data_IF_224876211367
#
_entry.id   IF_224876211367
#
_cell.length_a   1.000
_cell.length_b   1.000
_cell.length_c   1.000
_cell.angle_alpha   90.00
_cell.angle_beta   90.00
_cell.angle_gamma   90.00
#
_symmetry.space_group_name_H-M   'P 1'
#
loop_
_entity.id
_entity.type
_entity.pdbx_description
1 polymer ?
#
# COMPACT_ATOMS: atom_id res chain seq x y z
N UNK A 1 3.10 8.40 4.33
CA UNK A 1 1.38 7.45 4.95
C UNK A 1 1.45 7.37 6.27
N UNK A 2 2.96 7.55 7.19
CA UNK A 2 2.80 6.96 7.98
C UNK A 2 1.99 7.66 9.46
N UNK A 3 2.24 9.24 9.35
CA UNK A 3 1.31 10.13 10.11
C UNK A 3 -0.20 9.80 9.74
N UNK A 4 -0.62 9.42 8.80
CA UNK A 4 -2.10 9.00 7.89
C UNK A 4 -2.77 7.94 8.66
N UNK A 5 -1.74 7.28 9.08
CA UNK A 5 -1.60 5.58 9.46
C UNK A 5 -2.18 5.59 11.20
N UNK A 6 -0.95 6.20 11.77
CA UNK A 6 -0.92 7.20 13.11
C UNK A 6 -2.57 7.42 13.36
N UNK A 7 -2.61 8.67 12.57
CA UNK A 7 -4.11 9.25 12.86
C UNK A 7 -5.57 8.08 12.41
N UNK A 8 -5.38 7.47 12.09
CA UNK A 8 -6.46 6.30 11.66
C UNK A 8 -6.79 5.11 13.46
N UNK A 9 -5.45 5.11 13.74
CA UNK A 9 -5.35 4.63 15.24
C UNK A 9 -6.08 5.30 16.15
N UNK A 10 -5.72 6.66 16.17
CA UNK A 10 -6.21 7.84 17.17
C UNK A 10 -7.57 7.76 17.31
N UNK A 11 -8.38 7.84 15.76
CA UNK A 11 -9.89 8.17 15.11
C UNK A 11 -10.22 7.09 15.87
N UNK A 12 -9.85 5.71 15.55
CA UNK A 12 -10.45 4.14 16.02
C UNK A 12 -10.39 4.12 17.85
N UNK A 13 -9.54 4.67 18.15
CA UNK A 13 -9.69 5.18 19.88
C UNK A 13 -10.89 6.31 20.17
N UNK A 14 -10.84 7.25 19.51
CA UNK A 14 -11.65 8.43 19.76
C UNK A 14 -13.48 7.62 19.20
N UNK A 15 -13.40 7.26 18.43
CA UNK A 15 -14.81 6.28 18.40
C UNK A 15 -15.09 5.53 19.63
N UNK A 16 -14.73 5.34 20.02
CA UNK A 16 -15.07 4.22 21.47
C UNK A 16 -15.84 5.08 22.54
N UNK A 17 -15.90 6.55 22.46
CA UNK A 17 -16.43 7.66 23.22
C UNK A 17 -17.89 8.19 22.92
N UNK A 18 -17.99 7.54 21.80
CA UNK A 18 -19.71 7.74 21.32
C UNK A 18 -20.00 9.04 21.03
N UNK A 19 -19.06 9.95 20.73
CA UNK A 19 -19.18 11.12 20.47
C UNK A 19 -19.40 11.54 18.95
N UNK A 20 -19.89 12.49 18.53
CA UNK A 20 -20.62 12.25 16.96
C UNK A 20 -18.88 12.48 16.46
N UNK A 21 -19.07 12.35 14.78
CA UNK A 21 -17.62 11.37 14.05
C UNK A 21 -17.17 13.21 14.08
N UNK A 22 -17.44 14.58 14.00
CA UNK A 22 -16.61 15.88 13.84
C UNK A 22 -15.89 16.26 14.99
N UNK A 23 -16.67 15.75 16.27
CA UNK A 23 -15.84 15.78 17.76
C UNK A 23 -14.63 15.00 17.35
N UNK A 24 -14.88 13.57 17.23
CA UNK A 24 -14.02 12.65 17.21
C UNK A 24 -12.60 13.14 16.50
N UNK A 25 -13.38 13.75 14.95
CA UNK A 25 -11.94 14.11 14.32
C UNK A 25 -11.46 15.63 14.85
N UNK A 26 -12.07 16.70 15.38
CA UNK A 26 -11.25 17.75 16.30
C UNK A 26 -10.51 17.27 17.04
N UNK A 27 -11.28 16.43 18.39
CA UNK A 27 -10.25 15.78 19.12
C UNK A 27 -8.37 15.02 18.48
N UNK A 28 -9.25 14.30 17.54
CA UNK A 28 -7.56 13.97 17.33
C UNK A 28 -6.99 14.82 16.29
N UNK A 29 -7.36 15.59 15.90
CA UNK A 29 -6.58 16.87 15.17
C UNK A 29 -5.69 17.36 16.50
N UNK A 30 -6.26 17.78 17.52
CA UNK A 30 -5.66 18.65 17.89
C UNK A 30 -4.55 17.99 18.98
N UNK A 31 -4.73 16.74 18.84
CA UNK A 31 -3.04 16.08 18.98
C UNK A 31 -2.28 15.20 18.15
N UNK A 32 -2.72 15.81 16.55
CA UNK A 32 -1.44 15.39 15.88
C UNK A 32 -0.93 16.42 14.75
N UNK A 33 -0.11 16.23 14.31
CA UNK A 33 1.22 16.96 13.40
C UNK A 33 0.53 18.04 12.78
N UNK A 34 0.46 19.34 12.55
CA UNK A 34 0.24 19.98 11.55
C UNK A 34 -0.89 19.81 10.37
N UNK A 35 -0.20 19.34 9.49
CA UNK A 35 -0.50 18.83 8.35
C UNK A 35 -1.93 17.77 8.38
N UNK A 36 -1.91 16.82 9.51
CA UNK A 36 -3.06 15.44 9.63
C UNK A 36 -4.09 16.66 10.40
N UNK A 37 -3.84 17.51 11.27
CA UNK A 37 -4.95 18.61 11.85
C UNK A 37 -5.10 19.16 11.23
N UNK A 38 -4.70 20.24 10.34
CA UNK A 38 -5.46 20.67 9.15
C UNK A 38 -6.46 20.28 8.41
N UNK A 39 -6.08 18.63 8.03
CA UNK A 39 -6.89 17.54 6.99
C UNK A 39 -8.14 17.26 7.88
N UNK A 40 -7.80 16.98 9.19
CA UNK A 40 -8.83 16.49 10.28
C UNK A 40 -9.70 17.47 10.24
N UNK A 41 -9.56 19.11 11.02
CA UNK A 41 -10.21 20.18 11.02
C UNK A 41 -11.34 20.59 9.96
N UNK A 42 -10.55 20.30 8.54
CA UNK A 42 -11.32 20.69 7.35
C UNK A 42 -12.76 19.75 7.22
N UNK A 43 -12.08 17.80 6.96
CA UNK A 43 -13.41 17.47 7.18
C UNK A 43 -14.50 17.20 8.53
N UNK A 44 -13.88 17.70 9.52
CA UNK A 44 -14.77 17.65 11.03
C UNK A 44 -15.41 19.39 11.04
N UNK A 45 -14.98 20.13 9.79
CA UNK A 45 -15.86 21.68 9.62
C UNK A 45 -16.77 21.32 8.65
N UNK A 46 -16.73 20.43 7.64
CA UNK A 46 -17.42 20.14 6.62
C UNK A 46 -18.75 19.29 6.88
N UNK A 47 -18.40 18.26 7.42
CA UNK A 47 -19.36 17.49 8.45
C UNK A 47 -20.14 18.01 9.56
N UNK A 48 -19.94 18.97 10.26
CA UNK A 48 -20.24 19.31 11.37
C UNK A 48 -21.42 20.78 10.92
N UNK A 49 -20.97 21.53 9.45
CA UNK A 49 -21.86 21.85 8.17
C UNK A 49 -23.11 21.13 7.32
N UNK A 50 -23.10 19.96 7.67
CA UNK A 50 -24.25 18.88 6.90
C UNK A 50 -23.86 18.67 5.72
N UNK A 51 -22.44 18.67 5.24
CA UNK A 51 -21.65 18.70 4.02
C UNK A 51 -21.82 16.38 4.09
N UNK A 52 -22.48 16.07 2.87
CA UNK A 52 -21.95 14.50 2.79
C UNK A 52 -20.74 14.26 3.37
N UNK A 53 -20.54 12.52 3.62
CA UNK A 53 -19.37 12.16 4.33
C UNK A 53 -18.03 12.00 3.23
N UNK A 54 -18.95 11.90 1.58
CA UNK A 54 -18.19 11.33 0.48
C UNK A 54 -17.56 13.46 0.57
N UNK A 55 -18.34 14.16 0.22
CA UNK A 55 -17.55 15.36 -0.50
C UNK A 55 -17.29 15.96 1.30
N UNK A 56 -17.15 15.58 2.44
CA UNK A 56 -16.58 16.30 3.41
C UNK A 56 -14.91 15.58 3.53
N UNK A 57 -14.74 14.12 3.09
CA UNK A 57 -13.60 13.45 3.10
C UNK A 57 -12.85 13.62 1.33
N UNK A 58 -13.73 14.42 0.47
CA UNK A 58 -12.93 14.36 -0.89
C UNK A 58 -12.13 15.76 -0.83
N UNK A 59 -12.57 16.52 0.18
CA UNK A 59 -11.73 17.86 0.60
C UNK A 59 -10.37 17.52 0.77
N UNK A 60 -9.68 16.70 0.86
CA UNK A 60 -8.44 16.49 1.58
C UNK A 60 -7.79 15.33 0.99
N UNK A 61 -6.19 15.07 1.16
CA UNK A 61 -5.46 14.48 0.47
C UNK A 61 -6.04 13.06 0.12
N UNK A 62 -5.76 12.68 -1.06
CA UNK A 62 -6.11 11.19 -1.51
C UNK A 62 -5.64 9.77 -0.11
N UNK A 63 -4.58 10.03 0.51
CA UNK A 63 -4.25 9.58 1.61
C UNK A 63 -5.35 9.09 2.90
N UNK A 64 -6.46 9.99 2.60
CA UNK A 64 -7.28 9.50 3.72
C UNK A 64 -8.63 8.41 2.93
N UNK A 65 -8.61 8.31 2.11
CA UNK A 65 -9.63 7.47 1.04
C UNK A 65 -9.88 6.37 1.62
N UNK A 66 -9.13 5.87 2.47
CA UNK A 66 -9.04 4.80 3.37
C UNK A 66 -10.11 4.64 4.44
N UNK A 67 -9.54 5.67 5.15
CA UNK A 67 -10.60 6.26 6.72
C UNK A 67 -11.68 6.68 6.21
N UNK A 68 -11.92 7.47 5.01
CA UNK A 68 -13.51 7.88 4.50
C UNK A 68 -13.94 6.52 3.91
N UNK A 69 -13.90 5.82 3.23
CA UNK A 69 -14.71 4.37 2.99
C UNK A 69 -15.12 3.55 4.35
N UNK A 70 -13.96 3.55 5.32
CA UNK A 70 -14.26 2.61 7.01
C UNK A 70 -15.18 3.28 7.07
N UNK A 71 -15.01 4.66 7.56
CA UNK A 71 -16.05 5.28 8.16
C UNK A 71 -17.76 4.88 7.36
N UNK A 72 -17.87 5.25 6.01
CA UNK A 72 -18.87 5.51 5.49
C UNK A 72 -19.80 3.92 5.58
N UNK A 73 -19.03 2.97 5.19
CA UNK A 73 -19.60 1.40 5.27
C UNK A 73 -19.81 0.95 6.99
N UNK A 74 -19.19 1.96 8.26
CA UNK A 74 -19.45 1.17 9.54
C UNK A 74 -20.47 1.90 10.03
N UNK A 75 -21.01 3.65 9.29
CA UNK A 75 -21.91 4.23 9.12
C UNK A 75 -23.33 4.37 8.29
N UNK A 76 -23.38 3.25 7.38
CA UNK A 76 -23.87 2.76 6.43
C UNK A 76 -24.43 1.42 7.16
N UNK A 77 -23.76 0.40 7.96
CA UNK A 77 -23.50 -0.47 8.60
C UNK A 77 -24.44 -0.35 9.90
N UNK A 78 -24.77 0.85 10.39
CA UNK A 78 -25.04 1.38 11.62
C UNK A 78 -24.25 0.48 13.11
N UNK A 79 -22.69 0.14 12.94
CA UNK A 79 -21.89 -0.34 13.67
C UNK A 79 -20.49 1.00 13.90
N UNK A 80 -19.61 0.64 15.16
CA UNK A 80 -18.82 1.45 15.10
C UNK A 80 -17.43 1.60 14.21
N UNK A 81 -16.97 2.84 13.49
CA UNK A 81 -15.76 2.38 12.23
C UNK A 81 -14.36 2.07 13.21
N UNK A 82 -14.51 1.70 13.83
CA UNK A 82 -13.17 1.38 14.64
C UNK A 82 -11.97 0.63 14.41
N UNK A 83 -12.97 -0.72 14.35
CA UNK A 83 -12.13 -1.77 13.47
C UNK A 83 -11.57 -1.81 12.26
N UNK A 84 -12.23 -1.10 11.34
CA UNK A 84 -12.10 -1.22 9.99
C UNK A 84 -11.27 0.44 10.00
N UNK A 85 -11.40 1.42 10.63
CA UNK A 85 -9.99 2.23 11.18
C UNK A 85 -8.71 1.27 10.90
N UNK A 86 -8.36 0.38 12.29
CA UNK A 86 -7.26 -0.40 12.42
C UNK A 86 -7.08 -1.13 11.45
N UNK A 87 -7.74 -1.93 10.45
CA UNK A 87 -7.31 -2.49 9.28
C UNK A 87 -6.89 -1.80 8.23
N UNK A 88 -7.43 -0.40 7.72
CA UNK A 88 -7.12 0.47 7.07
C UNK A 88 -5.27 1.08 7.85
N UNK A 89 -5.30 1.36 8.15
CA UNK A 89 -4.17 1.95 9.30
C UNK A 89 -3.14 0.53 8.64
N UNK A 90 -3.38 -0.65 9.15
CA UNK A 90 -2.16 -1.68 9.37
C UNK A 90 -2.01 -1.96 7.42
N UNK A 91 -2.77 -1.86 6.77
CA UNK A 91 -2.86 -1.78 4.81
C UNK A 91 -1.78 -0.73 5.07
N UNK A 92 -2.40 0.66 5.21
CA UNK A 92 -1.50 1.93 4.98
C UNK A 92 0.34 1.41 5.23
N UNK A 93 0.16 0.89 6.27
CA UNK A 93 1.61 0.45 6.73
C UNK A 93 2.47 -0.19 6.05
N UNK A 94 1.72 -1.39 5.57
CA UNK A 94 2.26 -2.80 5.04
C UNK A 94 1.99 -2.10 3.21
N UNK A 95 1.71 -0.97 2.97
CA UNK A 95 1.87 -0.29 1.52
C UNK A 95 3.26 0.43 1.48
N UNK A 96 3.72 1.01 2.53
CA UNK A 96 4.63 1.65 2.78
C UNK A 96 5.96 0.50 2.75
N UNK A 97 5.86 -0.72 3.38
CA UNK A 97 6.83 -1.63 3.03
C UNK A 97 7.14 -2.07 1.86
N UNK A 98 5.83 -3.15 1.12
CA UNK A 98 6.30 -3.04 -0.10
C UNK A 98 6.79 -1.87 -0.91
N UNK A 99 6.38 -0.47 -0.99
CA UNK A 99 7.67 -0.17 -1.84
C UNK A 99 9.13 0.23 -1.10
N UNK A 100 8.96 -0.48 -0.07
CA UNK A 100 10.51 -0.40 -0.20
C UNK A 100 11.02 -1.83 -0.89
N UNK A 101 10.69 -2.95 -0.60
CA UNK A 101 10.73 -4.07 -0.94
C UNK A 101 10.98 -4.07 -2.94
N UNK A 102 10.37 -3.42 -3.03
CA UNK A 102 10.23 -2.91 -4.93
C UNK A 102 11.92 -2.02 -5.39
N UNK A 103 12.10 -1.30 -4.25
CA UNK A 103 13.49 -1.11 -4.89
C UNK A 103 14.61 -1.94 -4.11
N UNK A 104 14.30 -2.86 -3.79
CA UNK A 104 15.50 -4.15 -3.21
C UNK A 104 15.28 -4.79 -4.39
N UNK A 105 14.11 -4.87 -4.92
CA UNK A 105 13.65 -6.27 -6.27
C UNK A 105 14.90 -5.99 -7.58
N UNK A 106 14.85 -4.54 -7.39
CA UNK A 106 15.68 -3.65 -8.37
C UNK A 106 17.21 -4.13 -8.47
N UNK A 107 17.46 -4.33 -7.22
CA UNK A 107 19.41 -5.17 -7.36
C UNK A 107 19.46 -5.93 -7.64
N UNK A 108 18.58 -7.14 -7.15
CA UNK A 108 18.38 -8.60 -7.22
C UNK A 108 18.40 -8.91 -9.08
N UNK A 109 17.75 -7.77 -9.96
CA UNK A 109 17.66 -8.29 -11.40
C UNK A 109 19.05 -7.34 -11.79
N UNK A 110 19.28 -6.22 -11.26
CA UNK A 110 20.39 -5.89 -11.80
C UNK A 110 22.14 -7.27 -11.56
N UNK A 111 21.47 -7.90 -10.80
CA UNK A 111 22.79 -8.51 -10.39
C UNK A 111 22.66 -10.26 -11.12
N UNK A 112 21.24 -10.80 -11.55
CA UNK A 112 20.96 -11.86 -12.30
C UNK A 112 21.55 -11.20 -13.48
N UNK A 113 21.31 -10.59 -14.34
CA UNK A 113 21.63 -9.90 -15.86
C UNK A 113 22.72 -9.74 -15.96
N UNK A 114 23.42 -9.18 -15.96
CA UNK A 114 25.06 -9.71 -16.43
C UNK A 114 25.52 -11.44 -15.74
N UNK A 115 25.38 -11.59 -14.77
CA UNK A 115 25.39 -13.05 -14.89
C UNK A 115 25.04 -14.01 -15.52
N UNK A 116 23.93 -13.64 -16.31
CA UNK A 116 22.48 -14.69 -17.04
C UNK A 116 23.68 -14.66 -18.35
N UNK A 117 24.33 -13.07 -18.78
CA UNK A 117 24.53 -12.94 -19.90
C UNK A 117 26.20 -13.57 -20.19
N UNK A 118 26.80 -13.36 -18.73
CA UNK A 118 28.27 -14.41 -19.01
C UNK A 118 27.75 -15.63 -19.22
N UNK A 119 26.90 -16.55 -18.38
CA UNK A 119 26.57 -17.95 -18.19
C UNK A 119 25.89 -18.48 -19.98
N UNK A 120 25.29 -17.75 -20.50
CA UNK A 120 24.52 -18.25 -21.94
C UNK A 120 25.54 -18.68 -22.97
N UNK A 121 26.87 -17.62 -23.00
CA UNK A 121 27.16 -18.03 -24.31
C UNK A 121 28.41 -19.51 -23.54
N UNK A 122 28.69 -19.71 -22.47
CA UNK A 122 29.41 -20.71 -21.70
C UNK A 122 28.72 -21.82 -21.68
N UNK A 123 27.18 -21.60 -21.73
CA UNK A 123 26.34 -23.50 -21.45
C UNK A 123 26.15 -23.60 -23.38
N UNK A 124 26.37 -22.58 -23.93
CA UNK A 124 26.18 -23.36 -25.74
C UNK A 124 27.70 -23.71 -25.70
N UNK A 125 28.58 -23.15 -25.54
CA UNK A 125 29.37 -23.84 -25.63
C UNK A 125 29.87 -25.38 -24.48
N UNK A 126 29.62 -25.40 -23.86
CA UNK A 126 30.12 -26.74 -22.74
C UNK A 126 29.30 -27.66 -23.20
N UNK A 127 27.95 -27.42 -23.66
CA UNK A 127 26.62 -28.30 -23.42
C UNK A 127 25.92 -28.29 -24.76
N UNK A 128 25.74 -27.02 -25.67
CA UNK A 128 24.83 -27.43 -26.76
C UNK A 128 25.67 -28.23 -27.58
N UNK A 129 26.71 -27.13 -27.86
CA UNK A 129 27.93 -27.48 -29.30
C UNK A 129 28.18 -28.88 -28.89
N UNK A 130 28.41 -29.74 -28.11
CA UNK A 130 29.02 -31.33 -27.89
C UNK A 130 27.71 -32.20 -27.93
N UNK A 131 27.06 -31.99 -28.01
CA UNK A 131 25.43 -32.71 -28.27
C UNK A 131 25.03 -32.45 -29.66
N UNK A 132 25.00 -31.49 -30.30
CA UNK A 132 24.83 -31.08 -31.64
C UNK A 132 25.66 -32.02 -32.69
N UNK A 133 26.99 -31.95 -32.03
CA UNK A 133 28.08 -32.58 -32.84
C UNK A 133 27.59 -34.37 -32.87
N UNK A 134 27.49 -34.26 -31.51
CA UNK A 134 27.07 -35.71 -31.62
C UNK A 134 25.98 -36.46 -31.49
N UNK A 135 24.81 -35.65 -31.80
CA UNK A 135 23.88 -36.14 -32.71
C UNK A 135 23.78 -36.24 -34.42
N UNK A 136 24.62 -34.94 -34.94
CA UNK A 136 25.28 -34.82 -36.10
C UNK A 136 26.08 -36.02 -36.61
N UNK A 137 26.91 -36.58 -36.10
CA UNK A 137 28.11 -37.64 -36.26
C UNK A 137 27.29 -38.88 -35.94
N UNK A 138 25.88 -39.49 -35.15
CA UNK A 138 25.33 -40.30 -35.48
C UNK A 138 24.52 -40.24 -36.37
N UNK A 139 23.89 -39.68 -37.07
CA UNK A 139 23.13 -39.40 -38.66
C UNK A 139 24.05 -39.39 -39.54
N UNK A 140 24.85 -38.86 -40.21
CA UNK A 140 26.32 -39.12 -40.96
C UNK A 140 26.82 -40.18 -41.44
N UNK A 141 27.08 -40.36 -39.74
CA UNK A 141 27.69 -42.01 -39.57
C UNK A 141 27.23 -43.01 -39.88
N UNK A 142 25.64 -43.49 -40.04
CA UNK A 142 24.52 -44.10 -40.04
C UNK A 142 23.95 -44.07 -41.67
N UNK A 143 24.53 -44.03 -42.27
CA UNK A 143 24.79 -43.72 -44.35
C UNK A 143 25.55 -44.40 -44.39
#
# INVERSE_FOLDING_TARGET
>A
MDQVATALVLLALGYRSGLPTWQVLTTVAERSPERVARDLRQVAAALQWGAPEGEAWGSVDRAWAPAARAVAIAHHAGVPPGPLLLTAADDLRRSELERLEVVAAKIGVRLVAPLGLVLLPAFCLTTVVPLVVALGGQLLGAG
#
